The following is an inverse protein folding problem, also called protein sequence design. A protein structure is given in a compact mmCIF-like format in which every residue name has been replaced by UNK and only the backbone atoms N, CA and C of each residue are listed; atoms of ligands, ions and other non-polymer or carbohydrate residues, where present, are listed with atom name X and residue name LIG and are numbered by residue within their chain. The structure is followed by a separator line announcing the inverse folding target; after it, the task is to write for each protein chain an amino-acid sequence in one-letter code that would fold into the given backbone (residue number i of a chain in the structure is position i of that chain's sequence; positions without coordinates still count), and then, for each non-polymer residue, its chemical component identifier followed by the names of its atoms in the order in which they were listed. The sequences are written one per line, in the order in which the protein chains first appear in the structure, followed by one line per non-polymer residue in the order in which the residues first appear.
data_IF_955802379304
#
_entry.id   IF_955802379304
#
_cell.length_a   1.000
_cell.length_b   1.000
_cell.length_c   1.000
_cell.angle_alpha   90.00
_cell.angle_beta   90.00
_cell.angle_gamma   90.00
#
_symmetry.space_group_name_H-M   'P 1'
#
loop_
_entity.id
_entity.type
_entity.pdbx_description
1 polymer ?
#
# COMPACT_ATOMS: atom_id res chain seq x y z
N UNK A 1 3.51 13.69 20.42
CA UNK A 1 3.06 13.34 19.00
C UNK A 1 2.84 11.75 18.80
N UNK A 2 1.30 11.82 17.90
CA UNK A 2 0.60 10.49 18.26
C UNK A 2 1.29 10.41 16.95
N UNK A 3 2.22 9.24 17.10
CA UNK A 3 2.35 8.16 15.31
C UNK A 3 1.59 6.92 15.50
N UNK A 4 0.72 7.81 14.20
CA UNK A 4 -0.39 6.56 13.58
C UNK A 4 0.94 4.80 13.16
N UNK A 5 -0.17 4.07 12.74
CA UNK A 5 -0.14 3.27 12.25
C UNK A 5 -0.21 2.77 10.53
N UNK A 6 0.83 2.77 9.73
CA UNK A 6 0.12 2.65 8.20
C UNK A 6 -1.02 1.18 8.04
N UNK A 7 -2.30 1.74 7.51
CA UNK A 7 -3.63 0.84 7.41
C UNK A 7 -3.13 -0.34 6.06
N UNK A 8 -1.92 -0.22 5.43
CA UNK A 8 -1.49 -0.61 4.19
C UNK A 8 -0.61 -1.83 4.86
N UNK A 9 0.46 -1.51 5.37
CA UNK A 9 1.89 -2.18 6.19
C UNK A 9 1.94 -2.11 7.46
N UNK A 10 0.96 -2.03 8.13
CA UNK A 10 1.10 -1.48 9.58
C UNK A 10 2.37 -0.60 10.52
N UNK A 11 3.42 -0.47 9.37
CA UNK A 11 4.53 0.51 10.27
C UNK A 11 4.37 1.72 10.13
N UNK A 12 5.41 2.33 10.70
CA UNK A 12 5.27 4.05 11.19
C UNK A 12 4.08 4.92 10.70
N UNK A 13 3.18 5.07 10.43
CA UNK A 13 2.50 6.63 9.73
C UNK A 13 2.67 7.72 10.61
N UNK A 14 2.61 9.14 10.38
CA UNK A 14 2.84 10.07 10.76
C UNK A 14 1.78 11.24 10.39
N UNK A 15 0.53 11.03 9.32
CA UNK A 15 -0.37 11.34 8.57
C UNK A 15 -1.09 10.46 7.37
N UNK A 16 -2.09 10.65 6.85
CA UNK A 16 -2.99 10.19 5.78
C UNK A 16 -1.81 10.89 4.38
N UNK A 17 -1.65 9.97 3.76
CA UNK A 17 -1.41 10.28 2.23
C UNK A 17 -2.53 9.28 1.51
N UNK A 18 -2.47 10.23 0.13
CA UNK A 18 -3.80 9.63 -0.80
C UNK A 18 -5.00 9.37 0.08
N UNK A 19 -5.49 10.12 0.88
CA UNK A 19 -6.83 9.73 1.87
C UNK A 19 -6.88 8.48 2.62
N UNK A 20 -5.78 7.77 3.12
CA UNK A 20 -5.65 7.05 3.80
C UNK A 20 -4.28 7.25 4.82
N UNK A 21 -4.22 6.79 5.95
CA UNK A 21 -3.72 6.49 7.10
C UNK A 21 -2.70 5.53 6.42
N UNK A 22 -1.11 6.01 5.71
CA UNK A 22 -0.63 5.49 5.38
C UNK A 22 1.25 5.68 5.77
N UNK A 23 2.16 4.68 5.60
CA UNK A 23 3.33 5.27 5.64
C UNK A 23 4.08 5.62 4.42
N UNK A 24 4.87 6.72 4.18
CA UNK A 24 5.31 7.19 2.74
C UNK A 24 5.89 6.37 2.18
N UNK A 25 6.67 5.32 2.26
CA UNK A 25 6.64 4.28 0.84
C UNK A 25 5.22 3.36 0.32
N UNK A 26 4.58 2.89 1.27
CA UNK A 26 2.87 2.56 0.32
C UNK A 26 2.29 4.09 -0.42
N UNK A 27 2.65 5.06 -0.32
CA UNK A 27 2.08 6.34 -0.57
C UNK A 27 2.72 6.14 -1.88
N UNK A 28 4.38 6.26 -1.91
CA UNK A 28 5.20 6.29 -3.40
C UNK A 28 4.89 5.00 -4.35
N UNK A 29 4.79 3.44 -3.32
CA UNK A 29 4.33 2.80 -4.63
C UNK A 29 3.19 3.00 -4.95
N UNK A 30 1.73 3.16 -4.21
CA UNK A 30 0.68 3.43 -5.10
C UNK A 30 0.85 4.55 -6.10
N UNK A 31 1.15 5.85 -6.16
CA UNK A 31 1.76 6.89 -6.93
C UNK A 31 2.02 6.06 -8.13
N UNK A 32 3.44 5.49 -7.65
CA UNK A 32 3.92 5.25 -8.81
C UNK A 32 3.54 4.13 -9.57
N UNK A 33 2.40 3.30 -8.93
CA UNK A 33 1.89 1.82 -9.58
C UNK A 33 0.81 2.52 -10.24
N UNK A 34 0.13 3.43 -9.61
CA UNK A 34 -0.98 4.10 -10.53
C UNK A 34 -0.83 5.20 -12.25
N UNK A 35 -0.05 5.52 -11.69
CA UNK A 35 1.15 6.65 -13.15
C UNK A 35 1.67 5.97 -14.27
N UNK A 36 1.79 4.43 -13.54
CA UNK A 36 2.44 3.41 -14.90
C UNK A 36 1.71 2.31 -15.34
N UNK A 37 0.20 2.88 -14.71
CA UNK A 37 -0.85 1.70 -15.12
C UNK A 37 -0.22 0.21 -14.76
N UNK A 38 0.56 -0.35 -13.61
CA UNK A 38 1.12 -1.43 -13.60
C UNK A 38 -0.01 -2.29 -13.02
N UNK A 39 -0.35 -3.44 -13.59
CA UNK A 39 -0.77 -4.85 -12.85
C UNK A 39 0.26 -5.85 -12.33
N UNK A 40 -0.28 -6.09 -11.11
CA UNK A 40 0.97 -7.06 -10.70
C UNK A 40 -0.56 -8.26 -10.17
N UNK A 41 0.17 -9.60 -10.56
CA UNK A 41 -0.46 -10.91 -9.79
C UNK A 41 -0.24 -10.92 -8.41
N UNK A 42 -0.93 -11.83 -7.94
CA UNK A 42 -0.78 -12.26 -6.48
C UNK A 42 0.46 -13.11 -6.80
N UNK A 43 1.71 -13.32 -5.95
CA UNK A 43 2.70 -14.03 -5.68
C UNK A 43 2.07 -15.40 -5.40
N UNK A 44 1.00 -15.36 -4.25
CA UNK A 44 0.72 -16.53 -4.18
C UNK A 44 -0.36 -17.58 -4.97
N UNK A 45 -1.06 -16.77 -5.53
CA UNK A 45 -2.16 -16.85 -5.99
C UNK A 45 -3.57 -16.68 -5.29
N UNK A 46 -3.69 -16.85 -3.73
CA UNK A 46 -4.57 -16.71 -3.23
C UNK A 46 -5.22 -15.43 -2.62
N UNK A 47 -4.62 -13.95 -2.81
CA UNK A 47 -4.55 -12.67 -2.92
C UNK A 47 -4.59 -12.50 -1.37
N UNK A 48 -3.97 -13.59 -0.18
CA UNK A 48 -4.21 -13.12 1.33
C UNK A 48 -2.54 -13.18 1.54
N UNK A 49 -1.58 -12.69 0.67
CA UNK A 49 -0.29 -12.48 1.37
C UNK A 49 -0.55 -11.14 2.62
N UNK A 50 0.51 -11.87 3.59
CA UNK A 50 0.36 -10.78 4.81
C UNK A 50 1.15 -9.69 4.45
N UNK A 51 0.42 -7.97 4.55
CA UNK A 51 1.62 -6.92 4.09
C UNK A 51 2.16 -6.20 5.67
N UNK A 52 3.52 -6.50 5.50
CA UNK A 52 3.92 -5.69 6.94
C UNK A 52 5.11 -5.06 6.23
N UNK A 53 5.94 -4.38 7.53
CA UNK A 53 6.69 -3.31 6.93
C UNK A 53 8.03 -4.03 6.28
N UNK A 54 8.52 -4.96 6.86
CA UNK A 54 10.00 -6.21 6.14
C UNK A 54 9.11 -6.99 4.82
N UNK A 55 7.89 -7.39 4.68
CA UNK A 55 7.20 -8.45 3.51
C UNK A 55 6.63 -7.73 2.55
N UNK A 56 6.33 -6.41 2.78
CA UNK A 56 5.86 -5.83 1.81
C UNK A 56 6.34 -5.18 0.39
N UNK A 57 7.27 -5.90 -0.09
CA UNK A 57 7.83 -6.07 -0.77
C UNK A 57 7.56 -7.70 -1.56
N UNK A 58 7.27 -8.77 -0.88
CA UNK A 58 7.23 -9.97 -1.60
C UNK A 58 6.14 -10.22 -2.45
N UNK A 59 4.98 -9.28 -1.91
CA UNK A 59 3.50 -9.66 -2.95
C UNK A 59 2.82 -8.37 -3.43
N UNK A 60 3.80 -7.39 -4.55
CA UNK A 60 3.38 -6.17 -5.09
C UNK A 60 1.36 -6.38 -5.35
N UNK A 61 1.34 -7.41 -5.73
CA UNK A 61 -0.66 -7.35 -6.26
C UNK A 61 -1.21 -7.35 -4.80
N UNK A 62 -0.77 -8.16 -3.73
CA UNK A 62 -1.72 -7.61 -2.34
C UNK A 62 -1.53 -6.65 -1.87
N UNK A 63 -0.40 -5.61 -2.04
CA UNK A 63 0.12 -4.67 -1.20
C UNK A 63 -0.76 -3.62 -2.28
N UNK A 64 -1.00 -3.86 -3.48
CA UNK A 64 -1.81 -2.67 -4.72
C UNK A 64 -3.15 -3.10 -4.10
N UNK A 65 -3.78 -3.91 -4.12
CA UNK A 65 -5.05 -4.40 -3.46
C UNK A 65 -5.38 -3.32 -2.57
N UNK A 66 -4.82 -3.67 -1.45
CA UNK A 66 -4.89 -3.10 0.02
C UNK A 66 -5.18 -1.68 -0.11
N UNK A 67 -3.87 -1.02 -0.79
CA UNK A 67 -3.86 -0.06 -1.40
C UNK A 67 -5.91 0.83 -1.73
N UNK A 68 -6.23 -0.39 -3.18
CA UNK A 68 -7.18 0.26 -3.13
C UNK A 68 -8.53 -0.18 -2.51
N UNK A 69 -8.62 -1.08 -1.94
CA UNK A 69 -9.71 -1.19 -0.76
C UNK A 69 -9.63 -0.46 0.31
N UNK A 70 -8.68 0.20 0.66
CA UNK A 70 -8.75 0.92 1.52
C UNK A 70 -9.48 2.56 1.06
N UNK A 71 -9.56 2.28 -0.26
CA UNK A 71 -9.75 3.96 -0.99
C UNK A 71 -8.42 5.16 -1.28
N UNK A 72 -7.31 4.32 -1.40
CA UNK A 72 -6.08 5.48 -1.94
C UNK A 72 -6.57 6.06 -3.13
N UNK A 73 -6.55 7.07 -3.21
CA UNK A 73 -6.96 8.02 -4.43
C UNK A 73 -5.66 8.47 -4.76
N UNK A 74 -4.85 8.66 -6.28
CA UNK A 74 -4.32 9.44 -6.85
C UNK A 74 -4.94 9.61 -8.58
N UNK A 75 -4.81 11.02 -8.66
CA UNK A 75 -5.26 11.31 -9.73
C UNK A 75 -3.94 11.69 -10.46
N UNK A 76 -3.42 11.29 -11.56
CA UNK A 76 -1.69 12.08 -12.22
C UNK A 76 -1.90 13.21 -11.94
#
# INVERSE_FOLDING_TARGET
SSTHSCLICTGPSIYAHCGVESCRSCADFFKRTVAAGRYFPCRKGDGKCNINPHDRHNCRGCRFERCKSLGMKFDP
#
